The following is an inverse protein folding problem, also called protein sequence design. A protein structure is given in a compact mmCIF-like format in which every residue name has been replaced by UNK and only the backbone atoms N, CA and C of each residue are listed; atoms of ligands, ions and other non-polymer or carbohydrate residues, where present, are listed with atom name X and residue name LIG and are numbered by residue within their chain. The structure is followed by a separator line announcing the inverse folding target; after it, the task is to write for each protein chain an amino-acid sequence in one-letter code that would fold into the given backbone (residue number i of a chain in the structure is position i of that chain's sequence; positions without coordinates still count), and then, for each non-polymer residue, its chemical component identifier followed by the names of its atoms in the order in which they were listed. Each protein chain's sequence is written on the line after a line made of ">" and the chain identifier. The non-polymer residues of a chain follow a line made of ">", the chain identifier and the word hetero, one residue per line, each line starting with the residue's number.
data_IF_557190776580
#
_entry.id   IF_557190776580
#
_cell.length_a   1.000
_cell.length_b   1.000
_cell.length_c   1.000
_cell.angle_alpha   90.00
_cell.angle_beta   90.00
_cell.angle_gamma   90.00
#
_symmetry.space_group_name_H-M   'P 1'
#
loop_
_entity.id
_entity.type
_entity.pdbx_description
1 polymer ?
#
# COMPACT_ATOMS: atom_id res chain seq x y z
N UNK A 1 38.64 -33.43 22.63
CA UNK A 1 37.93 -32.90 21.23
C UNK A 1 36.39 -33.14 22.34
N UNK A 2 36.12 -31.48 22.31
CA UNK A 2 34.88 -31.53 22.13
C UNK A 2 34.11 -31.53 23.30
N UNK A 3 33.45 -30.81 24.18
CA UNK A 3 32.62 -31.11 25.24
C UNK A 3 31.28 -30.96 24.90
N UNK A 4 30.30 -31.82 25.95
CA UNK A 4 28.75 -31.23 25.94
C UNK A 4 27.95 -29.89 26.43
N UNK A 5 27.46 -29.77 24.78
CA UNK A 5 26.17 -28.37 25.03
C UNK A 5 25.05 -29.11 25.35
N UNK A 6 25.53 -28.49 26.98
CA UNK A 6 23.68 -27.77 27.89
C UNK A 6 23.08 -26.72 27.06
N UNK A 7 21.63 -27.22 27.23
CA UNK A 7 20.66 -26.39 26.77
C UNK A 7 20.48 -25.63 28.55
N UNK A 8 20.83 -24.39 28.04
CA UNK A 8 20.09 -23.78 29.42
C UNK A 8 18.96 -22.88 29.17
N UNK A 9 17.73 -23.40 30.40
CA UNK A 9 16.64 -23.22 30.83
C UNK A 9 16.71 -22.41 31.76
N UNK A 10 16.12 -21.47 31.03
CA UNK A 10 15.82 -19.66 31.72
C UNK A 10 14.71 -19.52 32.38
N UNK A 11 14.37 -19.27 33.56
CA UNK A 11 13.41 -18.99 34.06
C UNK A 11 12.80 -17.60 33.97
N UNK A 12 11.84 -17.29 33.26
CA UNK A 12 11.44 -15.19 33.41
C UNK A 12 10.40 -15.70 34.53
N UNK A 13 10.55 -14.37 35.63
CA UNK A 13 9.75 -13.69 36.59
C UNK A 13 8.78 -13.43 36.75
N UNK A 14 7.82 -13.85 37.68
CA UNK A 14 6.18 -13.08 37.57
C UNK A 14 6.83 -11.99 38.87
N UNK A 15 6.39 -11.10 38.45
CA UNK A 15 6.25 -9.61 38.72
C UNK A 15 4.62 -8.75 38.89
N UNK A 16 3.97 -8.96 39.37
CA UNK A 16 2.56 -8.56 39.80
C UNK A 16 2.05 -7.20 39.26
N UNK A 17 0.86 -7.28 38.54
CA UNK A 17 -0.21 -5.78 39.17
C UNK A 17 0.24 -4.58 38.70
N UNK A 18 -0.44 -3.82 37.67
CA UNK A 18 -1.63 -3.07 37.81
C UNK A 18 -2.22 -2.50 36.70
N UNK A 19 -3.34 -2.65 36.98
CA UNK A 19 -4.35 -1.71 36.10
C UNK A 19 -4.20 -0.52 35.25
N UNK A 20 -4.86 -1.23 33.99
CA UNK A 20 -5.60 -0.29 33.27
C UNK A 20 -7.11 -0.99 31.75
N UNK A 21 -8.10 -0.16 31.98
CA UNK A 21 -8.79 -0.87 31.62
C UNK A 21 -9.21 -0.90 30.09
N UNK A 22 -9.27 -1.82 29.22
CA UNK A 22 -10.58 -1.93 28.17
C UNK A 22 -10.72 -3.50 27.77
N UNK A 23 -12.00 -2.81 27.64
CA UNK A 23 -12.92 -3.90 27.36
C UNK A 23 -12.33 -4.13 25.73
N UNK A 24 -11.57 -5.28 25.23
CA UNK A 24 -11.93 -5.76 23.99
C UNK A 24 -13.20 -6.76 23.49
N UNK A 25 -14.03 -6.46 23.36
CA UNK A 25 -15.14 -6.89 22.71
C UNK A 25 -14.29 -7.65 21.22
N UNK A 26 -14.22 -8.25 20.46
CA UNK A 26 -14.57 -8.83 19.58
C UNK A 26 -15.98 -9.63 18.95
N UNK A 27 -16.82 -9.00 18.50
CA UNK A 27 -17.69 -9.74 18.18
C UNK A 27 -17.66 -9.05 16.42
N UNK A 28 -16.61 -9.50 15.58
CA UNK A 28 -16.54 -9.13 14.51
C UNK A 28 -17.35 -9.93 13.61
N UNK A 29 -18.41 -9.60 13.55
CA UNK A 29 -19.59 -9.71 12.37
C UNK A 29 -18.78 -9.22 11.11
N UNK A 30 -18.64 -10.12 10.57
CA UNK A 30 -18.17 -10.30 8.82
C UNK A 30 -19.36 -11.00 8.17
N UNK A 31 -20.26 -9.77 7.82
CA UNK A 31 -21.12 -9.87 7.27
C UNK A 31 -20.38 -9.98 5.48
N UNK A 32 -20.17 -11.74 5.34
CA UNK A 32 -20.08 -11.76 4.11
C UNK A 32 -21.23 -11.68 3.35
N UNK A 33 -22.00 -10.90 2.45
CA UNK A 33 -23.09 -11.28 1.14
C UNK A 33 -22.82 -12.14 0.84
N UNK A 34 -22.90 -13.23 1.15
CA UNK A 34 -22.91 -14.58 0.52
C UNK A 34 -23.69 -14.32 -0.75
N UNK A 35 -23.09 -13.68 -2.18
CA UNK A 35 -24.02 -14.12 -3.55
C UNK A 35 -24.53 -15.38 -3.26
N UNK A 36 -25.93 -15.39 -3.65
CA UNK A 36 -26.42 -16.64 -3.68
C UNK A 36 -25.93 -17.10 -4.35
N UNK A 37 -25.54 -18.99 -4.27
CA UNK A 37 -24.65 -19.70 -4.70
C UNK A 37 -25.69 -20.29 -6.02
N UNK A 38 -26.06 -20.57 -7.56
CA UNK A 38 -26.41 -20.49 -8.20
C UNK A 38 -26.58 -21.85 -8.52
N UNK A 39 -26.89 -23.08 -6.95
CA UNK A 39 -26.62 -24.35 -7.32
C UNK A 39 -27.96 -24.76 -6.26
N UNK A 40 -29.00 -24.79 -6.86
CA UNK A 40 -30.58 -25.44 -6.58
C UNK A 40 -31.62 -25.02 -7.83
N UNK A 41 -30.89 -24.45 -9.17
CA UNK A 41 -32.16 -23.91 -10.06
C UNK A 41 -32.87 -25.27 -10.96
N UNK A 42 -32.48 -26.20 -10.78
CA UNK A 42 -32.80 -27.70 -11.06
C UNK A 42 -34.46 -28.04 -11.02
N UNK A 43 -34.56 -27.71 -9.74
CA UNK A 43 -35.76 -28.44 -9.25
C UNK A 43 -37.03 -27.03 -9.45
N UNK A 44 -36.46 -26.22 -9.90
CA UNK A 44 -37.52 -25.13 -10.34
C UNK A 44 -38.00 -25.73 -12.01
N UNK A 45 -37.49 -26.02 -12.42
CA UNK A 45 -37.39 -25.83 -14.34
C UNK A 45 -37.63 -27.27 -14.56
N UNK A 46 -37.85 -28.81 -13.86
CA UNK A 46 -38.44 -29.71 -14.33
C UNK A 46 -40.03 -29.53 -14.36
N UNK A 47 -40.41 -29.62 -15.29
CA UNK A 47 -42.46 -29.80 -15.70
C UNK A 47 -42.37 -31.02 -15.86
N UNK A 48 -42.60 -32.21 -15.57
CA UNK A 48 -42.65 -33.33 -16.00
C UNK A 48 -44.17 -33.73 -16.51
N UNK A 49 -43.55 -34.60 -17.90
CA UNK A 49 -44.79 -34.97 -18.78
C UNK A 49 -45.55 -35.15 -17.98
N UNK A 50 -46.84 -35.47 -18.43
CA UNK A 50 -47.98 -36.78 -18.09
C UNK A 50 -47.34 -38.24 -18.25
N UNK A 51 -48.20 -38.49 -17.62
CA UNK A 51 -48.09 -40.16 -17.53
C UNK A 51 -48.52 -40.79 -18.86
N UNK A 52 -47.47 -41.53 -19.57
CA UNK A 52 -47.47 -42.01 -20.57
C UNK A 52 -48.16 -43.43 -21.06
N UNK A 53 -49.73 -43.26 -21.46
CA UNK A 53 -50.56 -44.54 -22.10
C UNK A 53 -49.52 -45.77 -22.72
N UNK A 54 -49.42 -45.14 -23.36
CA UNK A 54 -48.29 -45.83 -24.53
C UNK A 54 -47.85 -47.51 -24.12
N UNK A 55 -47.33 -47.76 -23.16
CA UNK A 55 -46.61 -49.07 -22.82
C UNK A 55 -48.04 -49.42 -22.46
N UNK A 56 -49.27 -49.19 -22.21
CA UNK A 56 -50.47 -50.46 -21.99
C UNK A 56 -51.14 -50.57 -23.38
N UNK A 57 -50.72 -50.03 -23.97
CA UNK A 57 -51.89 -49.66 -25.44
C UNK A 57 -51.69 -51.20 -25.85
N UNK A 58 -50.55 -51.95 -25.97
CA UNK A 58 -49.74 -52.59 -26.81
C UNK A 58 -51.11 -54.17 -27.02
N UNK A 59 -51.70 -54.52 -28.25
CA UNK A 59 -52.11 -55.71 -28.14
C UNK A 59 -51.70 -56.90 -28.80
N UNK A 60 -51.68 -58.15 -28.61
CA UNK A 60 -50.87 -58.68 -29.07
C UNK A 60 -51.33 -59.69 -30.16
N UNK A 61 -50.53 -59.55 -31.54
CA UNK A 61 -51.62 -59.66 -32.73
C UNK A 61 -51.69 -61.30 -32.57
N UNK A 62 -52.96 -61.85 -33.50
CA UNK A 62 -53.14 -63.05 -33.67
C UNK A 62 -52.18 -64.42 -34.42
N UNK A 63 -52.02 -63.95 -35.14
CA UNK A 63 -51.30 -64.59 -36.70
C UNK A 63 -49.60 -64.02 -36.24
N UNK A 64 -48.95 -65.33 -36.15
CA UNK A 64 -47.01 -65.40 -35.80
C UNK A 64 -46.82 -64.57 -37.21
N UNK A 65 -47.03 -64.66 -38.46
CA UNK A 65 -46.05 -64.18 -39.77
C UNK A 65 -46.23 -62.24 -39.83
N UNK A 66 -47.73 -62.31 -38.92
CA UNK A 66 -48.05 -60.46 -38.98
C UNK A 66 -47.02 -60.07 -38.40
N UNK A 67 -47.03 -61.10 -36.90
CA UNK A 67 -46.45 -60.40 -35.98
C UNK A 67 -45.33 -59.99 -35.94
N UNK A 68 -44.56 -61.12 -36.61
CA UNK A 68 -43.17 -60.56 -37.20
C UNK A 68 -43.01 -59.41 -38.19
N UNK A 69 -43.47 -59.34 -39.32
CA UNK A 69 -43.83 -58.16 -40.05
C UNK A 69 -43.90 -57.08 -39.14
N UNK A 70 -44.70 -57.09 -38.41
CA UNK A 70 -45.13 -55.43 -37.51
C UNK A 70 -43.78 -55.28 -36.54
N UNK A 71 -43.17 -56.15 -35.86
CA UNK A 71 -41.89 -56.40 -34.98
C UNK A 71 -40.38 -55.69 -35.94
N UNK A 72 -40.64 -56.07 -37.28
CA UNK A 72 -39.59 -56.39 -38.49
C UNK A 72 -39.99 -54.65 -38.88
N UNK A 73 -40.59 -53.99 -39.04
CA UNK A 73 -41.39 -52.42 -39.02
C UNK A 73 -41.00 -51.81 -37.89
N UNK A 74 -41.42 -52.02 -36.71
CA UNK A 74 -41.15 -51.78 -35.34
C UNK A 74 -39.51 -51.26 -34.97
N UNK A 75 -39.15 -52.11 -35.47
CA UNK A 75 -37.18 -51.89 -35.37
C UNK A 75 -36.60 -51.00 -36.14
N UNK A 76 -37.19 -50.95 -37.40
CA UNK A 76 -36.76 -50.29 -38.27
C UNK A 76 -36.82 -48.32 -38.17
N UNK A 77 -38.50 -48.25 -37.46
CA UNK A 77 -38.72 -47.26 -37.24
C UNK A 77 -37.89 -46.50 -36.25
N UNK A 78 -38.20 -47.91 -35.14
CA UNK A 78 -37.22 -47.15 -33.63
C UNK A 78 -35.88 -46.64 -34.31
N UNK A 79 -35.49 -47.64 -34.98
CA UNK A 79 -33.64 -47.38 -35.27
C UNK A 79 -34.26 -46.08 -35.91
N UNK A 80 -34.21 -45.46 -37.14
CA UNK A 80 -34.60 -44.82 -37.87
C UNK A 80 -34.83 -42.97 -37.31
N UNK A 81 -35.99 -43.43 -35.91
CA UNK A 81 -35.93 -42.34 -34.77
C UNK A 81 -34.91 -41.74 -33.94
N UNK A 82 -34.71 -42.88 -33.62
CA UNK A 82 -33.16 -42.58 -32.67
C UNK A 82 -32.24 -42.04 -33.25
N UNK A 83 -31.86 -42.73 -34.91
CA UNK A 83 -30.71 -42.46 -35.64
C UNK A 83 -30.99 -40.71 -35.90
N UNK A 84 -32.41 -40.16 -36.20
CA UNK A 84 -32.92 -38.84 -36.46
C UNK A 84 -32.40 -37.65 -35.09
N UNK A 85 -33.03 -38.29 -33.95
CA UNK A 85 -32.50 -38.12 -32.44
C UNK A 85 -31.15 -37.48 -32.63
N UNK A 86 -30.18 -39.16 -32.21
CA UNK A 86 -29.04 -38.81 -32.11
C UNK A 86 -28.12 -37.70 -33.17
N UNK A 87 -28.65 -37.31 -34.25
CA UNK A 87 -28.01 -36.44 -35.41
C UNK A 87 -28.77 -34.88 -34.88
N UNK A 88 -29.73 -34.56 -34.26
CA UNK A 88 -30.04 -33.16 -33.91
C UNK A 88 -29.33 -33.12 -32.49
N UNK A 89 -29.18 -34.07 -31.45
CA UNK A 89 -28.59 -33.88 -30.32
C UNK A 89 -26.90 -33.60 -30.43
N UNK A 90 -26.59 -34.28 -31.64
CA UNK A 90 -25.18 -33.99 -31.96
C UNK A 90 -25.21 -32.73 -32.46
N UNK A 91 -26.19 -32.17 -33.63
CA UNK A 91 -25.67 -30.38 -34.12
C UNK A 91 -25.96 -29.56 -32.52
N UNK A 92 -27.05 -30.11 -32.02
CA UNK A 92 -27.58 -28.52 -30.72
C UNK A 92 -26.12 -28.61 -29.93
N UNK A 93 -25.79 -29.83 -29.81
CA UNK A 93 -24.06 -29.58 -29.15
C UNK A 93 -22.94 -28.59 -29.52
N UNK A 94 -22.69 -28.98 -30.42
CA UNK A 94 -21.95 -28.23 -31.38
C UNK A 94 -22.59 -26.99 -31.94
N UNK A 95 -23.52 -26.60 -31.77
CA UNK A 95 -23.67 -25.14 -31.62
C UNK A 95 -23.59 -24.81 -30.13
N UNK A 96 -23.77 -24.82 -28.65
CA UNK A 96 -23.46 -24.75 -27.87
C UNK A 96 -22.05 -24.75 -27.92
N UNK A 97 -21.25 -25.44 -28.26
CA UNK A 97 -19.87 -25.44 -28.11
C UNK A 97 -19.14 -24.16 -29.11
N UNK A 98 -19.82 -24.17 -30.30
CA UNK A 98 -19.55 -22.54 -31.17
C UNK A 98 -20.11 -21.40 -30.19
N UNK A 99 -21.17 -21.34 -29.45
CA UNK A 99 -21.76 -20.26 -28.64
C UNK A 99 -20.76 -19.79 -27.52
N UNK A 100 -20.12 -21.08 -26.90
CA UNK A 100 -19.01 -20.97 -25.80
C UNK A 100 -18.22 -20.34 -26.61
N UNK A 101 -17.82 -20.68 -27.45
CA UNK A 101 -16.21 -19.92 -28.06
C UNK A 101 -16.24 -18.99 -28.49
N UNK A 102 -17.23 -18.21 -28.71
CA UNK A 102 -17.22 -16.65 -29.52
C UNK A 102 -17.69 -16.43 -28.25
N UNK A 103 -18.28 -16.46 -27.50
CA UNK A 103 -18.49 -16.22 -25.58
C UNK A 103 -17.10 -15.77 -24.80
N UNK A 104 -16.23 -16.84 -24.95
CA UNK A 104 -14.28 -16.81 -24.22
C UNK A 104 -14.40 -15.63 -25.80
N UNK A 105 -13.74 -15.83 -26.17
CA UNK A 105 -13.33 -14.80 -27.39
C UNK A 105 -13.36 -13.10 -26.75
N UNK A 106 -14.85 -13.01 -27.19
CA UNK A 106 -15.54 -11.53 -26.88
C UNK A 106 -14.59 -11.78 -25.21
N UNK A 107 -14.73 -12.17 -24.27
CA UNK A 107 -13.96 -11.77 -23.17
C UNK A 107 -12.75 -11.97 -22.99
N UNK A 108 -12.40 -12.96 -23.36
CA UNK A 108 -10.66 -12.46 -23.86
C UNK A 108 -9.97 -11.78 -24.51
N UNK A 109 -11.00 -10.61 -25.51
CA UNK A 109 -10.23 -9.86 -25.85
C UNK A 109 -10.35 -8.54 -25.23
N UNK A 110 -11.65 -8.76 -24.15
CA UNK A 110 -12.17 -7.31 -23.35
C UNK A 110 -10.90 -7.69 -22.20
N UNK A 111 -10.59 -8.51 -21.70
CA UNK A 111 -9.86 -8.83 -21.23
C UNK A 111 -8.38 -8.33 -21.11
N UNK A 112 -7.76 -8.44 -22.49
CA UNK A 112 -6.61 -7.81 -23.21
C UNK A 112 -6.86 -6.09 -23.39
N UNK A 113 -8.10 -5.60 -23.96
CA UNK A 113 -7.96 -4.43 -23.42
C UNK A 113 -8.08 -3.64 -22.14
N UNK A 114 -8.62 -4.26 -21.16
CA UNK A 114 -8.59 -3.60 -19.72
C UNK A 114 -6.98 -3.69 -19.42
N UNK A 115 -6.74 -4.71 -19.75
CA UNK A 115 -5.34 -4.86 -19.62
C UNK A 115 -4.09 -4.34 -20.19
N UNK A 116 -4.10 -3.64 -21.19
CA UNK A 116 -3.53 -2.93 -21.68
C UNK A 116 -4.26 -1.30 -21.12
N UNK A 117 -5.29 -1.08 -21.02
CA UNK A 117 -5.59 0.29 -20.57
C UNK A 117 -4.93 0.31 -19.08
N UNK A 118 -5.21 -0.56 -18.20
CA UNK A 118 -4.19 -0.62 -16.72
C UNK A 118 -3.27 -0.34 -16.96
N UNK A 119 -1.92 -1.41 -17.86
CA UNK A 119 -0.84 -0.75 -17.90
C UNK A 119 -0.69 0.65 -18.69
N UNK A 120 -1.27 1.57 -19.53
CA UNK A 120 -0.61 2.46 -20.05
C UNK A 120 -1.55 3.70 -18.55
N UNK A 121 -1.88 3.45 -17.85
CA UNK A 121 -2.71 4.42 -16.42
C UNK A 121 -1.74 3.95 -15.75
N UNK A 122 -0.82 3.20 -15.49
CA UNK A 122 0.26 2.67 -14.87
C UNK A 122 1.54 3.11 -15.20
N UNK A 123 1.89 3.60 -16.26
CA UNK A 123 2.89 3.70 -17.19
C UNK A 123 2.79 5.54 -17.21
N UNK A 124 1.63 6.21 -17.21
CA UNK A 124 1.21 7.41 -17.15
C UNK A 124 1.29 7.64 -15.64
N UNK A 125 1.13 7.12 -14.62
CA UNK A 125 0.87 7.44 -13.01
C UNK A 125 2.31 7.22 -13.17
N UNK A 126 3.12 6.10 -12.74
CA UNK A 126 4.75 5.88 -13.09
C UNK A 126 5.70 7.53 -13.46
N UNK A 127 5.48 7.89 -14.70
CA UNK A 127 5.75 9.28 -15.11
C UNK A 127 5.51 10.42 -14.52
N UNK A 128 4.05 10.56 -14.17
CA UNK A 128 3.93 11.62 -13.36
C UNK A 128 4.65 12.00 -12.18
N UNK A 129 4.44 10.62 -11.06
CA UNK A 129 5.58 10.16 -10.21
C UNK A 129 7.22 10.82 -10.57
N UNK A 130 7.76 9.82 -11.34
CA UNK A 130 8.76 10.82 -11.48
C UNK A 130 9.51 12.15 -12.11
N UNK A 131 8.55 12.70 -12.66
CA UNK A 131 8.18 14.17 -12.95
C UNK A 131 8.34 14.36 -11.15
N UNK A 132 7.18 14.67 -10.40
CA UNK A 132 7.59 14.93 -8.84
C UNK A 132 8.46 14.97 -8.48
N UNK A 133 9.67 13.54 -8.31
CA UNK A 133 10.48 13.15 -8.06
C UNK A 133 12.09 14.58 -8.54
N UNK A 134 11.54 14.70 -9.53
CA UNK A 134 12.60 15.68 -10.29
C UNK A 134 12.38 17.07 -9.25
N UNK A 135 10.96 17.69 -9.80
CA UNK A 135 10.49 18.42 -8.76
C UNK A 135 10.96 19.02 -7.42
N UNK A 136 10.82 17.65 -7.00
CA UNK A 136 11.22 17.74 -5.08
C UNK A 136 12.49 17.63 -4.97
N UNK A 137 13.84 17.40 -6.11
CA UNK A 137 14.93 17.27 -6.18
C UNK A 137 15.61 18.90 -6.17
N UNK A 138 15.00 19.57 -6.96
CA UNK A 138 15.14 20.65 -7.52
C UNK A 138 14.46 21.81 -6.66
N UNK A 139 13.52 21.54 -6.03
CA UNK A 139 13.18 22.37 -4.67
C UNK A 139 14.29 22.20 -3.59
N UNK A 140 14.90 20.72 -3.18
CA UNK A 140 15.49 20.26 -2.23
C UNK A 140 17.14 21.09 -2.37
N UNK A 141 17.51 20.92 -3.96
CA UNK A 141 18.51 22.12 -4.70
C UNK A 141 18.53 23.49 -4.05
N UNK A 142 17.22 24.06 -4.48
CA UNK A 142 17.40 25.59 -4.10
C UNK A 142 16.86 25.88 -2.56
N UNK A 143 16.69 24.83 -1.85
CA UNK A 143 16.87 25.09 -0.19
C UNK A 143 17.82 24.98 0.16
N UNK A 144 18.97 23.78 0.06
CA UNK A 144 20.67 23.73 0.26
C UNK A 144 20.98 25.10 -0.30
N UNK A 145 20.68 25.82 -1.66
CA UNK A 145 21.60 27.38 -1.93
C UNK A 145 21.05 28.17 -0.56
N UNK A 146 19.95 28.40 -0.87
CA UNK A 146 19.43 29.18 0.85
C UNK A 146 19.86 29.27 2.30
N UNK A 147 20.35 28.00 2.51
CA UNK A 147 20.42 27.59 3.85
C UNK A 147 22.36 28.42 3.27
N UNK A 148 22.82 27.96 2.69
CA UNK A 148 24.41 27.58 2.52
C UNK A 148 24.18 29.57 2.32
N UNK A 149 23.77 30.09 1.78
CA UNK A 149 23.62 31.92 1.70
C UNK A 149 23.72 32.62 2.80
N UNK A 150 22.39 31.72 3.80
CA UNK A 150 22.37 32.33 5.36
C UNK A 150 23.07 32.18 5.64
N UNK A 151 23.70 31.19 5.95
CA UNK A 151 24.74 30.72 6.82
C UNK A 151 25.98 31.51 6.30
N UNK A 152 26.30 32.12 5.17
CA UNK A 152 27.74 32.92 5.03
C UNK A 152 27.32 34.05 5.53
N UNK A 153 26.27 34.98 5.43
CA UNK A 153 25.27 36.12 5.60
C UNK A 153 25.75 35.90 7.23
N UNK A 154 25.27 35.31 8.16
CA UNK A 154 25.67 34.89 9.04
C UNK A 154 26.93 34.81 9.81
N UNK A 155 27.92 34.44 8.98
CA UNK A 155 29.43 34.72 9.48
C UNK A 155 29.72 35.56 9.04
N UNK A 156 29.66 36.31 7.90
CA UNK A 156 29.92 37.69 7.98
C UNK A 156 29.65 38.63 8.87
N UNK A 157 27.72 39.00 9.17
CA UNK A 157 27.88 39.30 10.17
C UNK A 157 29.00 39.36 11.86
N UNK A 158 28.92 37.70 12.06
CA UNK A 158 29.18 37.91 13.13
C UNK A 158 31.33 38.23 12.82
N UNK A 159 31.64 37.88 11.90
CA UNK A 159 33.30 38.57 12.10
C UNK A 159 33.25 40.22 11.92
N UNK A 160 32.05 40.74 11.36
CA UNK A 160 31.85 42.20 11.84
C UNK A 160 31.77 42.35 13.17
N UNK A 161 30.71 42.17 14.23
CA UNK A 161 30.64 42.17 15.40
C UNK A 161 32.11 41.50 16.24
N UNK A 162 32.64 40.66 15.81
CA UNK A 162 34.00 40.70 16.63
C UNK A 162 35.19 41.53 16.28
N UNK A 163 35.50 42.13 14.98
CA UNK A 163 36.02 42.95 14.82
C UNK A 163 35.78 44.46 14.82
N UNK A 164 34.31 44.52 14.91
CA UNK A 164 33.71 45.81 16.13
C UNK A 164 34.10 45.61 17.50
N UNK A 165 33.66 44.54 17.96
CA UNK A 165 34.07 45.03 19.61
C UNK A 165 35.53 44.34 20.12
N UNK A 166 36.46 44.02 18.99
CA UNK A 166 37.84 43.90 18.66
C UNK A 166 38.85 45.71 19.12
N UNK A 167 37.96 46.45 17.80
CA UNK A 167 37.98 47.68 17.92
C UNK A 167 37.60 48.71 19.52
N UNK A 168 36.80 48.12 19.65
CA UNK A 168 35.87 48.85 21.10
C UNK A 168 37.17 48.69 22.26
N UNK A 169 37.37 47.53 22.26
CA UNK A 169 38.35 47.14 23.17
C UNK A 169 39.42 47.87 22.96
N UNK A 170 40.24 47.75 21.38
CA UNK A 170 40.86 48.63 21.59
C UNK A 170 41.46 50.19 22.19
N UNK A 171 40.27 50.57 21.68
CA UNK A 171 40.04 52.01 21.61
C UNK A 171 39.68 52.47 23.42
N UNK A 172 39.56 51.34 23.92
CA UNK A 172 39.03 51.41 25.32
C UNK A 172 40.73 51.44 26.25
N UNK A 173 41.62 50.36 25.65
CA UNK A 173 42.73 50.23 26.23
C UNK A 173 43.21 51.36 26.05
N UNK A 174 43.12 52.58 24.73
CA UNK A 174 43.98 53.13 24.34
C UNK A 174 43.70 54.76 25.03
N UNK A 175 41.93 54.59 25.54
CA UNK A 175 41.78 55.80 26.06
C UNK A 175 42.27 55.65 27.78
N UNK A 176 41.95 54.25 28.19
CA UNK A 176 42.74 54.04 29.59
C UNK A 176 44.82 54.47 29.62
N UNK A 177 44.95 53.67 28.32
CA UNK A 177 46.27 54.00 28.37
C UNK A 177 47.17 55.33 28.99
N UNK A 178 46.16 56.34 28.36
CA UNK A 178 46.58 57.99 28.66
C UNK A 178 47.05 58.28 30.16
N UNK A 179 46.18 57.51 30.97
CA UNK A 179 46.05 57.99 32.42
C UNK A 179 47.53 56.55 33.12
N UNK A 180 47.61 55.53 32.43
CA UNK A 180 48.89 54.53 32.77
C UNK A 180 49.64 55.88 33.56
N UNK A 181 50.82 55.24 34.57
CA UNK A 181 51.67 55.80 34.95
C UNK A 181 52.85 54.87 35.01
N UNK A 182 54.08 55.78 34.23
CA UNK A 182 54.99 54.51 34.24
C UNK A 182 55.88 54.55 35.47
N UNK A 183 56.68 53.49 35.64
CA UNK A 183 57.50 53.13 37.14
C UNK A 183 57.81 54.35 37.79
N UNK A 184 58.70 54.77 36.94
CA UNK A 184 59.43 55.86 37.70
C UNK A 184 58.91 57.28 37.85
N UNK A 185 57.24 57.13 37.46
CA UNK A 185 56.61 58.56 37.93
C UNK A 185 55.87 58.40 38.92
N UNK A 186 55.66 56.80 39.50
CA UNK A 186 54.42 56.41 39.99
C UNK A 186 55.08 56.73 41.93
N UNK A 187 55.91 56.88 42.56
CA UNK A 187 55.99 57.52 43.64
C UNK A 187 55.21 58.65 43.47
N UNK A 188 55.63 59.94 42.62
CA UNK A 188 55.63 61.15 42.67
C UNK A 188 54.03 61.27 42.23
N UNK A 189 53.11 60.41 41.64
CA UNK A 189 51.63 60.74 41.50
C UNK A 189 51.24 60.06 42.93
N UNK A 190 51.56 59.05 43.55
CA UNK A 190 51.40 58.81 44.86
C UNK A 190 51.38 60.08 45.82
N UNK A 191 52.20 60.35 45.90
CA UNK A 191 52.78 61.66 47.23
C UNK A 191 51.41 62.51 46.61
N UNK A 192 51.42 63.03 45.27
CA UNK A 192 50.83 63.90 44.88
C UNK A 192 48.73 64.15 45.08
N UNK A 193 48.49 62.48 45.15
CA UNK A 193 47.30 62.69 45.64
C UNK A 193 47.15 62.25 47.45
N UNK A 194 48.26 61.95 47.52
CA UNK A 194 47.96 61.65 49.42
C UNK A 194 47.93 63.48 49.81
N UNK A 195 48.59 64.59 48.87
CA UNK A 195 48.92 65.59 49.59
C UNK A 195 47.12 66.01 48.72
N UNK A 196 46.48 65.92 47.51
CA UNK A 196 45.13 66.70 47.25
C UNK A 196 44.52 65.75 48.51
N UNK A 197 44.14 64.44 48.94
CA UNK A 197 43.30 63.84 49.91
C UNK A 197 43.52 64.58 51.30
N UNK A 198 44.73 64.80 52.08
CA UNK A 198 44.62 65.94 52.70
C UNK A 198 44.59 67.14 52.80
N UNK A 199 44.33 67.79 51.30
CA UNK A 199 43.63 69.18 51.36
C UNK A 199 41.65 69.22 51.53
N UNK A 200 41.18 68.17 50.80
CA UNK A 200 39.82 67.36 51.07
C UNK A 200 39.56 67.63 51.85
N UNK A 201 40.03 66.64 53.09
CA UNK A 201 39.66 66.74 54.04
C UNK A 201 39.71 67.75 55.42
N UNK A 202 40.56 69.22 54.79
CA UNK A 202 40.73 69.92 55.58
C UNK A 202 40.12 71.08 55.13
N UNK A 203 38.92 70.93 54.32
CA UNK A 203 37.81 71.88 54.09
C UNK A 203 36.41 71.01 54.76
#
# INVERSE_FOLDING_TARGET
>A
MASSRVLLRSPKPRILENVFTQRFCPHRSLSTTAVPSHHNDHQRNHQYLSQNDYINSWKPPRDPKEAQAKLSLLRRDYAMKVKAVRKEYIQEMELQRLEKLRKDEIKKEAIRIEGEERKAAKAAAKKAKAAERQVAEEEFRQTLLKERAQKLEYHKMRENKFMEKKKEKSELVRRQSSMWVDEGELESKILEVQCLSCFEHMM
#
